data_IF_081718448329
#
_entry.id   IF_081718448329
#
_cell.length_a   1.000
_cell.length_b   1.000
_cell.length_c   1.000
_cell.angle_alpha   90.00
_cell.angle_beta   90.00
_cell.angle_gamma   90.00
#
_symmetry.space_group_name_H-M   'P 1'
#
loop_
_entity.id
_entity.type
_entity.pdbx_description
1 polymer ?
#
# COMPACT_ATOMS: atom_id res chain seq x y z
N UNK A 1 -40.01 43.85 24.65
CA UNK A 1 -38.77 43.35 24.31
C UNK A 1 -38.64 42.10 24.75
N UNK A 2 -38.35 41.29 23.59
CA UNK A 2 -38.40 39.80 23.41
C UNK A 2 -37.14 39.75 23.37
N UNK A 3 -36.71 38.41 24.46
CA UNK A 3 -35.50 37.81 24.60
C UNK A 3 -35.56 36.38 23.83
N UNK A 4 -34.80 36.50 22.52
CA UNK A 4 -34.88 35.21 21.71
C UNK A 4 -33.31 33.99 22.54
N UNK A 5 -33.60 33.16 22.40
CA UNK A 5 -32.47 32.21 23.17
C UNK A 5 -31.93 31.81 21.71
N UNK A 6 -30.72 31.88 21.74
CA UNK A 6 -29.88 30.69 21.13
C UNK A 6 -29.06 30.30 21.24
N UNK A 7 -29.45 28.73 21.04
CA UNK A 7 -28.47 27.57 20.93
C UNK A 7 -27.26 27.90 20.34
N UNK A 8 -26.13 27.32 21.03
CA UNK A 8 -24.66 27.05 20.06
C UNK A 8 -24.33 25.83 20.34
N UNK A 9 -24.57 24.68 19.41
CA UNK A 9 -24.10 23.29 19.61
C UNK A 9 -22.56 23.52 19.71
N UNK A 10 -21.71 23.23 20.80
CA UNK A 10 -20.56 22.51 20.67
C UNK A 10 -19.84 21.71 19.95
N UNK A 11 -19.07 22.16 18.97
CA UNK A 11 -18.10 21.45 18.13
C UNK A 11 -16.71 21.54 18.99
N UNK A 12 -16.66 20.41 19.37
CA UNK A 12 -15.38 20.12 20.04
C UNK A 12 -14.49 19.68 19.00
N UNK A 13 -13.02 20.74 18.55
CA UNK A 13 -11.87 20.55 18.16
C UNK A 13 -11.16 19.83 18.91
N UNK A 14 -10.59 18.54 18.85
CA UNK A 14 -9.70 18.12 19.50
C UNK A 14 -7.85 18.85 19.40
N UNK A 15 -7.45 19.46 19.70
CA UNK A 15 -6.68 20.06 19.60
C UNK A 15 -5.22 19.18 20.34
N UNK A 16 -5.19 18.54 19.20
CA UNK A 16 -3.20 17.57 19.58
C UNK A 16 -2.21 18.77 20.14
N UNK A 17 -2.02 18.76 21.63
CA UNK A 17 -0.77 18.88 21.91
C UNK A 17 0.38 18.04 21.94
N UNK A 18 1.48 18.81 20.92
CA UNK A 18 2.68 18.35 20.66
C UNK A 18 3.67 18.21 22.00
N UNK A 19 4.33 17.10 22.43
CA UNK A 19 4.61 17.38 23.99
C UNK A 19 6.43 16.60 23.35
N UNK A 20 6.69 17.73 22.95
CA UNK A 20 8.63 18.06 22.14
C UNK A 20 9.66 16.74 22.99
N UNK A 21 9.98 15.83 22.78
CA UNK A 21 11.44 14.90 22.80
C UNK A 21 12.14 15.62 21.74
N UNK A 22 13.49 15.90 22.16
CA UNK A 22 14.12 16.34 20.64
C UNK A 22 15.13 15.72 20.19
N UNK A 23 15.04 16.22 18.85
CA UNK A 23 15.98 15.77 17.66
C UNK A 23 16.08 14.44 16.89
N UNK A 24 14.92 13.69 16.42
CA UNK A 24 15.03 13.37 15.26
C UNK A 24 15.40 14.28 14.21
N UNK A 25 16.37 14.13 12.98
CA UNK A 25 15.88 15.19 11.81
C UNK A 25 13.95 15.24 11.47
N UNK A 26 14.01 15.86 11.48
CA UNK A 26 12.62 16.54 11.08
C UNK A 26 12.40 16.20 9.47
N UNK A 27 11.94 14.61 9.53
CA UNK A 27 11.35 13.63 8.12
C UNK A 27 11.07 14.75 7.35
N UNK A 28 11.51 14.42 6.14
CA UNK A 28 10.94 15.28 4.95
C UNK A 28 10.81 14.65 4.14
N UNK A 29 9.16 14.86 3.91
CA UNK A 29 8.71 14.07 2.74
C UNK A 29 8.69 15.05 1.44
N UNK A 30 10.01 15.48 0.97
CA UNK A 30 10.27 17.01 0.10
C UNK A 30 10.75 16.21 -1.22
N UNK A 31 11.01 15.11 -1.15
CA UNK A 31 11.15 14.49 -2.82
C UNK A 31 11.12 12.92 -2.60
N UNK A 32 11.83 12.34 -3.43
CA UNK A 32 11.06 10.72 -3.96
C UNK A 32 12.16 10.07 -3.24
N UNK A 33 11.86 8.82 -2.31
CA UNK A 33 13.46 8.38 -1.62
C UNK A 33 13.82 7.44 -2.34
N UNK A 34 15.22 7.25 -2.35
CA UNK A 34 15.84 6.15 -3.40
C UNK A 34 15.41 5.00 -2.74
N UNK A 35 15.87 3.77 -3.05
CA UNK A 35 16.03 2.39 -2.25
C UNK A 35 16.54 2.61 -0.94
N UNK A 36 17.78 3.22 -1.05
CA UNK A 36 19.03 3.13 -0.05
C UNK A 36 18.14 4.09 1.16
N UNK A 37 17.94 4.82 1.08
CA UNK A 37 17.30 6.08 1.84
C UNK A 37 16.31 5.43 2.56
N UNK A 38 15.25 4.29 1.64
CA UNK A 38 14.41 3.67 2.40
C UNK A 38 14.86 2.87 3.39
N UNK A 39 15.47 1.86 2.83
CA UNK A 39 16.62 0.58 3.67
C UNK A 39 16.91 1.90 4.77
N UNK A 40 17.79 3.14 4.77
CA UNK A 40 18.26 3.51 6.31
C UNK A 40 16.88 3.92 7.06
N UNK A 41 16.06 4.46 6.35
CA UNK A 41 14.50 4.57 7.56
C UNK A 41 14.02 3.77 8.08
N UNK A 42 13.77 2.52 7.26
CA UNK A 42 13.66 1.39 7.81
C UNK A 42 14.60 1.13 8.91
N UNK A 43 15.65 0.55 8.75
CA UNK A 43 16.75 0.77 9.89
C UNK A 43 16.59 1.61 11.03
N UNK A 44 16.09 2.54 10.95
CA UNK A 44 16.02 3.46 11.83
C UNK A 44 14.98 3.33 12.54
N UNK A 45 13.41 2.88 11.85
CA UNK A 45 12.46 2.74 12.82
C UNK A 45 12.61 1.43 13.79
N UNK A 46 13.47 0.61 13.24
CA UNK A 46 13.63 -0.64 13.86
C UNK A 46 14.46 -0.79 15.01
N UNK A 47 15.84 0.18 15.02
CA UNK A 47 16.26 0.55 16.43
C UNK A 47 15.52 1.55 17.28
N UNK A 48 14.65 2.59 16.57
CA UNK A 48 14.28 3.69 17.64
C UNK A 48 12.88 3.13 18.49
N UNK A 49 12.00 2.36 17.47
CA UNK A 49 10.77 1.70 18.14
C UNK A 49 10.61 0.38 18.19
N UNK A 50 11.82 -0.51 19.15
CA UNK A 50 12.05 -1.77 18.81
C UNK A 50 10.83 -2.24 19.03
N UNK A 51 9.84 -1.59 20.83
CA UNK A 51 8.78 -2.01 21.35
C UNK A 51 7.41 -2.25 20.56
N UNK A 52 7.49 -1.91 19.05
CA UNK A 52 6.34 -2.18 18.27
C UNK A 52 6.47 -2.21 17.04
N UNK A 53 7.59 -2.15 16.19
CA UNK A 53 7.93 -2.82 15.32
C UNK A 53 9.24 -3.43 14.98
N UNK A 54 9.59 -4.31 13.96
CA UNK A 54 10.68 -4.64 13.32
C UNK A 54 10.79 -4.97 11.54
N UNK A 55 11.91 -4.86 11.51
CA UNK A 55 12.02 -5.47 10.20
C UNK A 55 12.29 -6.88 9.53
N UNK A 56 11.17 -7.34 8.98
CA UNK A 56 11.00 -9.10 8.36
C UNK A 56 12.17 -8.86 6.57
N UNK A 57 13.09 -9.29 6.64
CA UNK A 57 13.45 -9.52 5.17
C UNK A 57 12.61 -10.87 4.58
N UNK A 58 11.72 -10.85 3.81
CA UNK A 58 11.27 -12.22 3.38
C UNK A 58 11.50 -12.53 1.55
N UNK A 59 13.33 -11.80 1.42
CA UNK A 59 13.54 -12.57 0.47
C UNK A 59 14.78 -11.72 -0.45
N UNK A 60 14.65 -12.24 -1.20
CA UNK A 60 16.21 -11.40 -2.55
C UNK A 60 15.64 -11.53 -4.01
N UNK A 61 15.86 -10.29 -4.63
CA UNK A 61 15.60 -10.30 -5.74
C UNK A 61 16.36 -11.00 -7.13
N UNK A 62 16.52 -10.66 -7.90
CA UNK A 62 17.15 -11.40 -9.42
C UNK A 62 18.54 -10.46 -9.10
N UNK A 63 18.86 -9.29 -8.82
CA UNK A 63 19.80 -8.32 -9.21
C UNK A 63 20.38 -8.40 -7.52
N UNK A 64 20.21 -9.51 -6.02
CA UNK A 64 20.33 -9.29 -5.17
C UNK A 64 20.17 -8.41 -4.05
N UNK A 65 19.09 -7.69 -4.19
CA UNK A 65 18.89 -6.47 -3.12
C UNK A 65 17.63 -7.00 -2.60
N UNK A 66 17.52 -7.09 -0.80
CA UNK A 66 16.69 -7.72 -0.01
C UNK A 66 15.18 -7.56 -0.36
N UNK A 67 14.21 -7.70 -0.50
CA UNK A 67 12.95 -7.66 0.12
C UNK A 67 12.57 -7.32 1.31
N UNK A 68 11.97 -6.19 1.59
CA UNK A 68 11.65 -5.74 3.31
C UNK A 68 10.73 -5.28 2.91
N UNK A 69 10.02 -6.04 4.73
CA UNK A 69 8.72 -5.58 5.10
C UNK A 69 8.81 -4.85 6.86
N UNK A 70 8.37 -3.96 7.12
CA UNK A 70 8.09 -3.31 8.57
C UNK A 70 6.83 -4.16 9.37
N UNK A 71 7.05 -4.77 10.10
CA UNK A 71 6.15 -5.52 10.80
C UNK A 71 5.29 -4.83 12.46
N UNK A 72 4.56 -4.21 12.31
CA UNK A 72 3.93 -3.43 13.22
C UNK A 72 3.21 -4.19 14.14
N UNK A 73 3.66 -4.18 15.56
CA UNK A 73 2.87 -4.70 16.49
C UNK A 73 3.27 -4.55 18.03
N UNK A 74 2.45 -4.30 18.88
CA UNK A 74 2.84 -4.17 20.39
C UNK A 74 3.47 -5.14 20.88
N UNK A 75 4.82 -5.06 22.06
CA UNK A 75 5.58 -5.90 22.21
C UNK A 75 5.82 -7.46 22.57
N UNK A 76 6.68 -8.37 22.49
CA UNK A 76 6.89 -9.49 23.05
C UNK A 76 5.80 -10.43 23.21
N UNK A 77 4.44 -10.49 22.56
CA UNK A 77 4.70 -12.03 21.55
C UNK A 77 3.21 -11.90 20.48
N UNK A 78 3.63 -12.04 20.05
CA UNK A 78 2.58 -12.11 18.45
C UNK A 78 1.28 -12.54 19.48
N UNK A 79 0.42 -11.39 19.91
CA UNK A 79 -0.96 -12.16 20.32
C UNK A 79 -1.27 -13.02 19.83
N UNK A 80 -1.37 -14.15 19.56
CA UNK A 80 -1.10 -15.48 18.54
C UNK A 80 -2.45 -15.48 18.12
N UNK A 81 -2.54 -14.96 16.72
CA UNK A 81 -3.94 -14.76 16.04
C UNK A 81 -4.92 -13.78 15.63
N UNK A 82 -3.79 -12.32 16.29
CA UNK A 82 -4.40 -10.99 15.72
C UNK A 82 -4.66 -10.70 14.19
N UNK A 83 -5.88 -10.40 13.57
CA UNK A 83 -5.85 -10.03 12.08
C UNK A 83 -4.73 -9.37 11.87
N UNK A 84 -4.01 -9.50 10.66
CA UNK A 84 -3.04 -8.96 9.54
C UNK A 84 -3.64 -7.71 8.90
N UNK A 85 -3.10 -6.75 8.73
CA UNK A 85 -3.27 -5.70 7.32
C UNK A 85 -2.07 -5.77 6.99
N UNK A 86 -2.12 -6.13 5.48
CA UNK A 86 -1.32 -6.26 5.05
C UNK A 86 -1.14 -5.07 3.69
N UNK A 87 -0.26 -4.47 3.72
CA UNK A 87 -0.21 -3.63 2.96
C UNK A 87 0.86 -3.55 1.88
N UNK A 88 1.33 -3.12 0.58
CA UNK A 88 2.54 -3.61 -0.31
C UNK A 88 1.99 -2.29 -1.20
N UNK A 89 3.31 -1.75 -1.46
CA UNK A 89 3.53 -0.81 -2.74
C UNK A 89 4.91 -0.97 -3.52
N UNK A 90 5.29 -0.25 -4.41
CA UNK A 90 6.06 -0.35 -5.69
C UNK A 90 5.91 -1.64 -6.65
N UNK A 91 5.22 -2.30 -6.30
CA UNK A 91 4.72 -3.63 -7.34
C UNK A 91 5.11 -3.26 -8.70
N UNK A 92 4.91 -1.80 -9.05
CA UNK A 92 5.08 -1.09 -10.43
C UNK A 92 6.46 -0.37 -9.66
N UNK A 93 7.63 -0.52 -10.32
CA UNK A 93 8.38 0.67 -9.65
C UNK A 93 8.41 2.42 -10.18
N UNK A 94 7.76 2.15 -11.59
CA UNK A 94 7.31 3.84 -11.58
C UNK A 94 6.46 4.74 -11.11
N UNK A 95 5.72 3.60 -9.78
CA UNK A 95 4.37 4.47 -9.48
C UNK A 95 5.08 5.30 -7.76
N UNK A 96 6.24 5.84 -7.86
CA UNK A 96 6.53 6.30 -7.13
C UNK A 96 6.15 6.71 -5.66
N UNK A 97 4.62 7.43 -6.11
CA UNK A 97 4.24 7.94 -4.82
C UNK A 97 2.93 6.69 -4.20
N UNK A 98 2.86 5.59 -4.74
CA UNK A 98 2.68 4.43 -3.48
C UNK A 98 3.53 4.24 -2.54
N UNK A 99 5.00 4.41 -3.18
CA UNK A 99 6.18 3.75 -2.16
C UNK A 99 6.08 5.06 -1.23
N UNK A 100 6.18 6.41 -1.60
CA UNK A 100 5.79 7.49 -0.18
C UNK A 100 4.74 7.47 0.36
N UNK A 101 3.58 7.05 0.29
CA UNK A 101 2.65 7.25 0.67
C UNK A 101 2.46 5.70 1.58
N UNK A 102 3.15 4.57 1.40
CA UNK A 102 3.41 3.38 2.32
C UNK A 102 4.01 3.54 3.18
N UNK A 103 5.89 4.88 3.05
CA UNK A 103 6.50 5.15 4.12
C UNK A 103 5.87 6.16 4.76
N UNK A 104 5.15 7.39 4.54
CA UNK A 104 4.40 7.70 5.30
C UNK A 104 2.82 7.39 6.11
N UNK A 105 2.81 6.36 6.14
CA UNK A 105 1.95 5.26 6.64
C UNK A 105 2.80 4.99 7.99
N UNK A 106 3.49 4.39 7.51
CA UNK A 106 4.61 4.04 8.35
C UNK A 106 4.87 4.97 9.76
N UNK A 107 5.41 6.41 9.33
CA UNK A 107 5.39 7.73 10.14
C UNK A 107 4.59 7.61 10.81
N UNK A 108 3.85 8.01 10.73
CA UNK A 108 2.77 8.32 11.65
C UNK A 108 2.20 6.70 12.45
N UNK A 109 2.01 5.62 12.01
CA UNK A 109 1.45 4.59 13.00
C UNK A 109 2.43 4.52 13.68
N UNK A 110 3.95 4.32 13.46
CA UNK A 110 5.02 3.80 14.10
C UNK A 110 5.70 5.18 14.86
N UNK A 111 6.22 6.20 14.60
CA UNK A 111 6.31 7.63 15.49
C UNK A 111 5.32 8.13 16.10
N UNK A 112 4.16 7.73 16.08
CA UNK A 112 3.28 8.26 16.51
C UNK A 112 2.34 7.02 17.45
N UNK A 113 2.46 6.04 17.26
CA UNK A 113 2.05 5.00 17.83
C UNK A 113 1.18 4.80 19.34
N UNK A 114 1.02 5.84 19.71
CA UNK A 114 0.56 5.67 20.99
C UNK A 114 -1.11 6.78 21.01
N UNK A 115 -0.66 6.94 19.61
CA UNK A 115 -2.20 7.92 18.96
C UNK A 115 -2.98 6.39 18.04
N UNK A 116 -2.38 5.43 17.97
CA UNK A 116 -3.04 4.09 17.13
C UNK A 116 -3.46 3.47 17.85
N UNK A 117 -3.42 3.74 19.20
CA UNK A 117 -3.41 2.08 20.49
C UNK A 117 -4.39 0.94 20.34
N UNK A 118 -5.52 1.50 19.82
CA UNK A 118 -6.81 1.27 19.22
C UNK A 118 -6.24 0.08 18.25
N UNK A 119 -6.27 0.40 17.03
CA UNK A 119 -5.64 0.08 15.78
C UNK A 119 -4.63 -0.70 15.83
N UNK A 120 -3.60 -0.74 17.33
CA UNK A 120 -2.50 -1.83 17.18
C UNK A 120 -3.03 -2.87 18.37
N UNK A 121 -3.67 -2.70 19.29
CA UNK A 121 -4.25 -3.59 19.76
C UNK A 121 -5.36 -4.71 19.07
N UNK A 122 -6.13 -4.50 18.23
CA UNK A 122 -6.65 -5.32 17.37
C UNK A 122 -6.14 -5.91 16.13
N UNK A 123 -5.07 -5.08 15.25
CA UNK A 123 -4.31 -5.15 14.02
C UNK A 123 -2.81 -5.91 14.01
N UNK A 124 -2.52 -6.88 13.78
CA UNK A 124 -0.75 -6.96 12.85
C UNK A 124 -1.14 -6.09 12.34
N UNK A 125 0.16 -5.38 11.54
CA UNK A 125 0.53 -4.45 10.72
C UNK A 125 1.86 -4.66 9.85
N UNK A 126 1.45 -5.17 8.45
CA UNK A 126 2.51 -5.36 7.62
C UNK A 126 2.40 -4.57 6.20
N UNK A 127 3.64 -3.54 6.34
CA UNK A 127 4.22 -2.57 5.44
C UNK A 127 5.01 -3.06 4.28
N UNK A 128 5.21 -3.35 3.24
CA UNK A 128 5.96 -3.48 2.39
C UNK A 128 6.46 -2.45 1.43
N UNK A 129 7.04 -1.19 1.64
CA UNK A 129 7.16 -0.03 0.80
C UNK A 129 7.88 -0.33 -0.86
N UNK A 130 8.41 -1.24 -0.86
CA UNK A 130 9.05 -1.63 -2.34
C UNK A 130 9.05 -3.19 -2.53
N UNK A 131 8.26 -3.55 -3.07
CA UNK A 131 7.56 -5.01 -3.45
C UNK A 131 8.42 -5.06 -4.67
N UNK A 132 9.29 -4.26 -5.53
CA UNK A 132 10.33 -4.39 -7.00
C UNK A 132 11.34 -3.63 -6.82
N UNK A 133 12.13 -3.78 -6.10
CA UNK A 133 13.35 -2.99 -5.36
C UNK A 133 14.40 -2.88 -6.76
N UNK A 134 14.65 -3.94 -7.33
CA UNK A 134 15.71 -3.60 -8.70
C UNK A 134 15.00 -2.86 -9.76
N UNK A 135 13.63 -3.26 -10.30
CA UNK A 135 12.86 -1.87 -11.02
C UNK A 135 12.33 -0.78 -10.19
N UNK A 136 12.92 -0.61 -9.28
CA UNK A 136 12.37 0.86 -8.31
C UNK A 136 14.06 1.55 -8.74
N UNK A 137 14.61 1.02 -8.45
CA UNK A 137 16.67 1.42 -8.02
C UNK A 137 16.34 2.19 -10.00
N UNK A 138 16.01 1.02 -10.49
CA UNK A 138 16.16 1.07 -12.08
C UNK A 138 15.07 2.05 -12.72
N UNK A 139 14.66 2.53 -12.02
CA UNK A 139 13.35 4.43 -12.36
C UNK A 139 13.79 5.31 -12.19
N UNK A 140 14.90 5.01 -10.82
CA UNK A 140 15.43 5.80 -10.28
C UNK A 140 17.04 6.31 -11.30
N UNK A 141 17.26 6.20 -11.49
CA UNK A 141 18.25 5.67 -11.73
C UNK A 141 18.95 5.94 -13.50
N UNK A 142 17.79 4.91 -14.66
CA UNK A 142 18.06 4.92 -15.49
C UNK A 142 16.88 5.44 -16.23
N UNK A 143 15.34 4.70 -16.16
CA UNK A 143 14.19 5.02 -17.51
C UNK A 143 12.79 4.97 -16.23
N UNK A 144 12.83 6.22 -16.04
CA UNK A 144 11.99 7.07 -14.98
C UNK A 144 10.39 6.46 -14.75
N UNK A 145 10.13 5.84 -16.26
CA UNK A 145 8.54 5.09 -16.26
C UNK A 145 8.92 3.55 -16.72
N UNK A 146 10.03 2.97 -15.96
CA UNK A 146 9.95 0.93 -15.67
C UNK A 146 8.85 0.83 -15.17
N UNK A 147 8.33 0.01 -15.51
CA UNK A 147 7.20 -0.81 -15.34
C UNK A 147 7.54 -2.18 -14.74
N UNK A 148 8.63 -3.12 -14.90
CA UNK A 148 8.82 -4.20 -14.65
C UNK A 148 9.98 -4.44 -13.76
N UNK A 149 10.17 -5.71 -13.55
CA UNK A 149 11.26 -6.01 -12.67
C UNK A 149 12.37 -6.20 -13.19
N UNK A 150 13.58 -6.35 -12.86
CA UNK A 150 14.98 -6.27 -13.78
C UNK A 150 15.15 -7.82 -14.00
N UNK A 151 14.84 -8.93 -13.74
CA UNK A 151 15.02 -10.43 -14.26
C UNK A 151 15.49 -10.38 -15.81
N UNK A 152 16.85 -11.29 -16.32
CA UNK A 152 16.80 -10.99 -17.65
C UNK A 152 15.95 -12.23 -18.18
N UNK A 153 14.99 -12.12 -19.07
CA UNK A 153 14.01 -12.64 -19.71
C UNK A 153 14.14 -13.20 -21.36
N UNK A 154 15.45 -12.98 -21.90
CA UNK A 154 16.16 -13.38 -23.65
C UNK A 154 16.03 -11.96 -24.38
N UNK A 155 16.33 -12.59 -25.32
CA UNK A 155 16.34 -11.57 -26.31
C UNK A 155 16.60 -10.17 -26.08
N UNK A 156 17.36 -9.71 -24.95
CA UNK A 156 17.73 -8.61 -24.89
C UNK A 156 17.03 -7.88 -24.17
N UNK A 157 15.52 -8.59 -23.54
CA UNK A 157 14.42 -7.56 -22.85
C UNK A 157 14.27 -8.14 -21.32
N UNK A 158 13.89 -7.26 -20.27
CA UNK A 158 14.12 -7.32 -18.84
C UNK A 158 12.78 -7.25 -18.80
N UNK A 159 12.77 -7.71 -17.05
CA UNK A 159 11.43 -7.92 -16.65
C UNK A 159 10.27 -8.60 -17.10
N UNK A 160 9.09 -8.61 -16.41
CA UNK A 160 8.00 -8.90 -16.14
C UNK A 160 7.16 -8.10 -15.00
N UNK A 161 5.81 -7.82 -15.73
CA UNK A 161 4.71 -6.79 -14.27
C UNK A 161 4.45 -7.95 -14.16
N UNK A 162 5.16 -7.77 -12.22
CA UNK A 162 4.92 -8.45 -11.35
C UNK A 162 3.63 -8.47 -10.73
N UNK A 163 2.69 -7.70 -11.06
CA UNK A 163 1.41 -7.44 -10.41
C UNK A 163 0.26 -8.15 -11.81
N UNK A 164 0.81 -8.65 -13.16
CA UNK A 164 0.26 -9.90 -13.83
C UNK A 164 0.62 -11.27 -13.48
N UNK A 165 1.99 -11.49 -12.52
CA UNK A 165 2.55 -12.83 -12.59
C UNK A 165 1.14 -13.72 -11.47
N UNK A 166 0.69 -13.25 -10.72
CA UNK A 166 0.20 -14.27 -9.66
C UNK A 166 -0.62 -15.15 -10.29
N UNK A 167 -1.34 -16.24 -9.99
CA UNK A 167 -1.72 -17.79 -10.53
C UNK A 167 -3.18 -17.52 -10.70
N UNK A 168 -3.93 -16.67 -9.90
CA UNK A 168 -5.18 -16.53 -9.77
C UNK A 168 -5.47 -15.50 -11.45
N UNK A 169 -6.27 -16.05 -12.23
CA UNK A 169 -6.98 -15.61 -13.53
C UNK A 169 -5.13 -15.44 -14.52
N UNK A 170 -4.40 -15.97 -13.96
CA UNK A 170 -3.57 -16.11 -14.94
C UNK A 170 -3.36 -16.10 -16.21
N UNK A 171 -2.70 -14.97 -17.29
CA UNK A 171 -3.01 -15.16 -18.53
C UNK A 171 -1.26 -14.82 -19.20
N UNK A 172 -0.79 -15.48 -19.78
CA UNK A 172 0.31 -15.29 -20.80
C UNK A 172 0.17 -14.94 -21.44
N UNK A 173 1.02 -14.33 -21.67
CA UNK A 173 1.29 -13.44 -23.26
C UNK A 173 2.90 -13.59 -23.51
N UNK A 174 2.92 -13.70 -24.75
CA UNK A 174 4.60 -14.45 -25.11
C UNK A 174 5.46 -13.04 -26.07
N UNK A 175 4.89 -12.03 -25.72
CA UNK A 175 5.96 -11.08 -26.07
C UNK A 175 7.15 -10.56 -24.52
N UNK A 176 8.26 -11.17 -24.25
CA UNK A 176 8.59 -10.98 -23.28
C UNK A 176 9.25 -9.38 -23.42
N UNK A 177 9.19 -8.51 -24.15
CA UNK A 177 9.44 -6.90 -24.24
C UNK A 177 7.93 -6.17 -23.97
N UNK A 178 7.03 -6.44 -24.37
CA UNK A 178 5.93 -6.00 -23.50
C UNK A 178 6.14 -5.62 -22.24
N UNK A 179 4.91 -4.15 -22.02
CA UNK A 179 5.26 -3.51 -20.78
C UNK A 179 4.64 -4.48 -19.33
N UNK A 180 3.27 -5.17 -20.30
CA UNK A 180 2.12 -6.44 -19.89
C UNK A 180 3.19 -7.60 -19.23
N UNK A 181 4.12 -7.98 -19.88
CA UNK A 181 4.74 -9.36 -20.14
C UNK A 181 4.30 -9.87 -18.92
N UNK A 182 3.70 -11.02 -18.55
CA UNK A 182 3.48 -11.54 -17.07
C UNK A 182 4.42 -12.29 -16.68
N UNK A 183 5.37 -12.65 -17.33
CA UNK A 183 5.79 -13.77 -17.03
C UNK A 183 5.92 -15.18 -17.97
N UNK A 184 7.00 -15.82 -17.68
CA UNK A 184 6.61 -17.27 -18.66
C UNK A 184 5.93 -18.42 -18.09
N UNK A 185 5.44 -18.06 -17.08
CA UNK A 185 4.31 -18.93 -15.91
C UNK A 185 4.27 -17.69 -14.97
N UNK A 186 2.95 -18.47 -14.40
CA UNK A 186 2.46 -17.37 -12.88
C UNK A 186 3.91 -17.92 -11.99
N UNK A 187 3.98 -16.91 -11.28
CA UNK A 187 4.77 -17.05 -10.07
C UNK A 187 6.62 -17.52 -10.61
N UNK A 188 6.69 -17.08 -12.00
CA UNK A 188 8.31 -17.18 -12.62
C UNK A 188 8.88 -15.94 -11.69
N UNK A 189 8.64 -14.97 -11.45
CA UNK A 189 8.92 -14.33 -10.97
C UNK A 189 9.68 -14.36 -9.94
N UNK A 190 10.83 -13.79 -9.01
CA UNK A 190 11.13 -14.26 -7.53
C UNK A 190 10.48 -13.46 -6.89
N UNK A 191 10.19 -11.72 -7.01
CA UNK A 191 9.26 -10.93 -6.06
C UNK A 191 8.01 -11.86 -5.82
N UNK A 192 7.40 -12.08 -6.53
CA UNK A 192 6.01 -12.76 -6.69
C UNK A 192 6.07 -13.88 -5.99
N UNK A 193 6.87 -14.65 -5.98
CA UNK A 193 6.99 -15.73 -5.55
C UNK A 193 7.45 -15.40 -3.89
N UNK A 194 8.35 -14.76 -3.74
CA UNK A 194 8.67 -14.17 -2.04
C UNK A 194 7.48 -13.86 -1.54
N UNK A 195 6.83 -12.74 -1.80
CA UNK A 195 5.60 -12.02 -1.72
C UNK A 195 4.54 -13.41 -0.93
N UNK A 196 4.32 -14.19 -2.08
CA UNK A 196 3.46 -15.25 -1.40
C UNK A 196 3.62 -16.12 -0.59
N UNK A 197 5.03 -16.52 -0.77
CA UNK A 197 5.70 -17.03 0.51
C UNK A 197 5.20 -16.43 2.12
N UNK A 198 5.53 -15.13 1.90
CA UNK A 198 5.62 -13.87 3.33
C UNK A 198 4.57 -14.34 3.42
N UNK A 199 3.50 -13.72 2.53
CA UNK A 199 1.39 -13.80 2.78
C UNK A 199 1.02 -15.15 3.41
N UNK A 200 1.51 -15.86 3.13
CA UNK A 200 1.12 -17.48 3.40
C UNK A 200 2.11 -18.13 4.46
N UNK A 201 3.20 -17.94 5.03
CA UNK A 201 3.75 -18.15 6.05
C UNK A 201 3.61 -18.49 6.91
N UNK A 202 3.40 -19.00 7.70
CA UNK A 202 3.38 -19.93 9.10
C UNK A 202 2.64 -18.70 9.92
N UNK A 203 3.77 -17.63 9.85
CA UNK A 203 3.31 -15.96 10.90
C UNK A 203 1.85 -15.73 10.31
N UNK A 204 1.17 -15.64 8.99
CA UNK A 204 0.40 -15.11 8.42
C UNK A 204 -0.87 -15.50 7.88
N UNK A 205 -0.35 -16.79 7.45
CA UNK A 205 -1.49 -17.51 6.86
C UNK A 205 -2.22 -17.86 7.73
N UNK A 206 -3.73 -17.54 6.64
CA UNK A 206 -4.71 -17.51 7.49
C UNK A 206 -5.33 -16.14 8.38
N UNK A 207 -4.45 -15.32 9.17
CA UNK A 207 -4.53 -14.39 9.34
C UNK A 207 -4.68 -12.89 8.94
N UNK A 208 -4.18 -13.11 7.36
CA UNK A 208 -4.92 -11.76 6.45
C UNK A 208 -6.09 -11.22 6.14
N UNK A 209 -6.55 -10.75 7.13
CA UNK A 209 -7.59 -10.39 6.86
C UNK A 209 -7.90 -8.69 5.51
N UNK A 210 -6.88 -8.18 5.70
CA UNK A 210 -6.65 -7.12 5.17
C UNK A 210 -5.83 -7.12 3.92
N UNK A 211 -6.26 -6.57 2.55
CA UNK A 211 -4.58 -6.86 1.76
C UNK A 211 -4.91 -5.71 0.95
N UNK A 212 -4.13 -4.54 1.21
CA UNK A 212 -3.99 -2.85 0.22
C UNK A 212 -2.99 -3.44 -0.61
N UNK A 213 -3.21 -3.00 -1.96
CA UNK A 213 -1.93 -2.57 -3.06
C UNK A 213 -2.21 -1.18 -3.20
N UNK A 214 -1.25 -0.41 -3.00
CA UNK A 214 -0.50 0.92 -3.50
C UNK A 214 -0.35 1.31 -4.41
N UNK A 215 -1.14 1.51 -5.41
CA UNK A 215 -0.62 1.93 -6.77
C UNK A 215 -0.94 3.37 -7.45
N UNK A 216 -0.55 3.51 -8.59
CA UNK A 216 -0.87 4.86 -9.05
C UNK A 216 -1.15 4.58 -10.71
N UNK A 217 -1.84 5.49 -11.55
CA UNK A 217 -2.94 6.17 -10.58
C UNK A 217 -4.31 6.36 -11.51
N UNK A 218 -4.96 7.28 -10.88
CA UNK A 218 -6.78 7.00 -11.01
C UNK A 218 -7.30 7.50 -10.00
N UNK A 219 -7.03 8.07 -9.12
CA UNK A 219 -8.03 8.63 -7.96
C UNK A 219 -8.83 7.08 -7.91
N UNK A 220 -9.01 6.15 -7.48
CA UNK A 220 -9.99 5.12 -7.38
C UNK A 220 -9.77 4.00 -5.96
N UNK A 221 -10.55 3.88 -5.84
CA UNK A 221 -10.45 2.44 -4.72
C UNK A 221 -10.99 0.93 -5.56
N UNK A 222 -10.55 0.53 -5.81
CA UNK A 222 -10.65 -0.45 -6.61
C UNK A 222 -10.65 -1.87 -5.76
N UNK A 223 -12.41 -2.67 -5.65
CA UNK A 223 -12.51 -3.64 -4.86
C UNK A 223 -12.45 -4.74 -6.12
N UNK A 224 -12.08 -6.18 -5.50
CA UNK A 224 -12.11 -7.33 -6.38
C UNK A 224 -13.43 -7.28 -7.13
N UNK A 225 -13.47 -8.14 -8.02
CA UNK A 225 -12.67 -8.89 -9.06
C UNK A 225 -12.16 -7.63 -10.31
N UNK A 226 -10.24 -7.90 -10.58
CA UNK A 226 -10.03 -7.21 -11.76
C UNK A 226 -9.93 -7.87 -13.25
N UNK A 227 -9.82 -8.85 -12.96
CA UNK A 227 -10.15 -9.93 -13.89
C UNK A 227 -11.50 -10.28 -15.00
N UNK A 228 -12.41 -9.37 -14.10
CA UNK A 228 -13.84 -9.52 -14.53
C UNK A 228 -14.30 -8.42 -13.82
N UNK A 229 -15.82 -8.31 -14.43
CA UNK A 229 -16.67 -7.44 -13.66
C UNK A 229 -17.80 -8.26 -13.23
N UNK A 230 -17.07 -8.67 -11.78
CA UNK A 230 -17.85 -9.20 -10.97
C UNK A 230 -17.75 -8.96 -9.70
N UNK A 231 -18.77 -8.95 -8.58
CA UNK A 231 -18.73 -8.49 -7.23
C UNK A 231 -17.88 -9.87 -6.85
N UNK A 232 -17.31 -9.84 -5.48
CA UNK A 232 -17.09 -10.39 -4.45
C UNK A 232 -17.79 -10.78 -3.47
N UNK A 233 -18.01 -11.86 -2.66
CA UNK A 233 -19.00 -12.44 -1.99
C UNK A 233 -19.68 -11.27 -0.89
N UNK A 234 -18.53 -10.61 -0.05
CA UNK A 234 -18.48 -9.33 0.81
C UNK A 234 -18.50 -8.09 0.26
N UNK A 235 -19.51 -8.18 -0.97
CA UNK A 235 -18.64 -6.85 -1.82
C UNK A 235 -19.61 -5.77 -1.37
N UNK A 236 -20.71 -5.61 -0.98
CA UNK A 236 -21.57 -4.17 0.10
C UNK A 236 -20.79 -4.24 1.62
N UNK A 237 -19.97 -4.77 1.88
CA UNK A 237 -19.86 -4.38 3.40
C UNK A 237 -18.08 -3.83 2.83
N UNK A 238 -17.28 -4.41 1.40
CA UNK A 238 -16.29 -3.93 1.42
C UNK A 238 -16.24 -2.04 0.37
N UNK A 239 -17.37 -2.57 -0.13
CA UNK A 239 -17.61 -1.14 -0.49
C UNK A 239 -18.13 0.24 -0.09
N UNK A 240 -18.94 -0.02 1.36
CA UNK A 240 -19.03 0.80 2.42
C UNK A 240 -17.86 1.31 3.25
N UNK A 241 -16.78 0.51 3.32
CA UNK A 241 -15.66 1.19 4.18
C UNK A 241 -14.63 1.64 3.07
N UNK A 242 -14.57 1.38 1.96
CA UNK A 242 -14.32 1.98 0.54
C UNK A 242 -14.60 3.66 0.25
N UNK A 243 -16.08 3.72 0.26
CA UNK A 243 -16.77 5.17 -0.01
C UNK A 243 -16.26 5.49 1.74
N UNK A 244 -16.49 5.44 2.89
CA UNK A 244 -15.45 5.92 4.07
C UNK A 244 -14.28 6.02 3.76
N UNK A 245 -13.04 5.67 3.23
CA UNK A 245 -12.15 5.99 3.04
C UNK A 245 -12.00 6.97 1.90
N UNK A 246 -12.83 7.04 0.71
CA UNK A 246 -12.85 8.12 -0.40
C UNK A 246 -13.85 9.24 0.46
N UNK A 247 -14.14 9.47 1.75
CA UNK A 247 -14.88 10.91 2.19
C UNK A 247 -13.64 11.02 3.12
N UNK A 248 -12.99 10.40 3.95
CA UNK A 248 -11.76 10.94 4.78
C UNK A 248 -11.03 11.47 4.17
N UNK A 249 -10.47 10.81 2.59
CA UNK A 249 -9.38 11.61 1.24
C UNK A 249 -10.22 13.61 1.44
N UNK A 250 -11.33 13.48 1.21
CA UNK A 250 -11.86 14.62 0.96
C UNK A 250 -12.34 15.17 1.69
N UNK A 251 -12.47 15.00 2.71
CA UNK A 251 -12.51 15.68 4.36
C UNK A 251 -10.83 16.49 4.21
N UNK A 252 -9.97 16.04 4.42
CA UNK A 252 -8.54 16.17 4.15
C UNK A 252 -8.34 17.50 3.08
N UNK A 253 -8.58 16.85 1.81
CA UNK A 253 -8.65 18.03 0.74
C UNK A 253 -9.91 17.87 0.24
N UNK A 254 -10.89 18.78 0.15
CA UNK A 254 -12.32 18.69 -0.83
C UNK A 254 -12.01 19.07 -2.05
N UNK A 255 -11.46 19.01 -2.69
CA UNK A 255 -10.83 18.93 -4.24
C UNK A 255 -10.60 17.49 -4.75
N UNK A 256 -10.34 16.69 -3.73
CA UNK A 256 -9.82 14.91 -3.88
C UNK A 256 -10.99 14.49 -4.11
N UNK A 257 -11.69 13.70 -5.28
CA UNK A 257 -12.53 12.71 -5.34
C UNK A 257 -11.97 11.39 -6.02
N UNK A 258 -12.68 10.65 -5.25
CA UNK A 258 -11.88 8.93 -5.36
C UNK A 258 -13.39 8.27 -6.28
N UNK A 259 -12.99 7.62 -7.66
CA UNK A 259 -14.46 6.40 -7.56
C UNK A 259 -14.13 5.18 -6.91
N UNK A 260 -14.87 4.58 -6.01
CA UNK A 260 -15.08 3.46 -5.55
C UNK A 260 -15.89 2.26 -6.60
N UNK A 261 -15.01 1.04 -6.53
CA UNK A 261 -16.03 0.16 -7.39
C UNK A 261 -15.10 -0.92 -7.78
N UNK A 262 -15.81 -2.06 -8.41
CA UNK A 262 -15.47 -3.24 -9.28
C UNK A 262 -13.79 -2.60 -10.52
N UNK A 263 -12.39 -3.20 -9.68
CA UNK A 263 -11.65 -2.98 -10.09
C UNK A 263 -11.96 -3.21 -11.99
N UNK A 264 -12.45 -4.49 -12.54
CA UNK A 264 -12.81 -4.78 -13.45
C UNK A 264 -13.43 -3.81 -14.45
N UNK A 265 -14.69 -3.20 -13.88
CA UNK A 265 -15.98 -2.27 -13.90
C UNK A 265 -14.95 -0.58 -14.61
N UNK A 266 -14.49 -0.55 -13.53
CA UNK A 266 -14.02 1.16 -13.45
C UNK A 266 -12.35 1.32 -14.20
N UNK A 267 -11.82 -0.01 -14.34
CA UNK A 267 -10.34 0.10 -15.49
C UNK A 267 -10.41 -0.69 -16.46
N UNK A 268 -10.94 -1.89 -16.68
CA UNK A 268 -11.03 -3.11 -17.76
C UNK A 268 -10.15 -4.23 -17.35
N UNK A 269 -10.24 -4.99 -17.83
CA UNK A 269 -9.88 -6.69 -17.35
C UNK A 269 -8.20 -6.50 -16.98
N UNK A 270 -7.82 -6.65 -15.69
CA UNK A 270 -6.44 -6.68 -15.09
C UNK A 270 -6.43 -8.67 -14.66
N UNK A 271 -5.35 -9.66 -15.34
CA UNK A 271 -5.19 -10.54 -14.91
C UNK A 271 -4.23 -10.70 -14.25
N UNK A 272 -4.04 -12.11 -13.21
CA UNK A 272 -2.53 -12.31 -12.31
C UNK A 272 -2.80 -11.60 -11.57
N UNK A 273 -3.20 -10.73 -11.00
CA UNK A 273 -3.07 -9.43 -10.26
C UNK A 273 -2.80 -9.99 -8.45
N UNK A 274 -2.46 -9.33 -7.91
CA UNK A 274 -1.95 -9.76 -6.37
C UNK A 274 -3.27 -9.44 -5.41
N UNK A 275 -3.92 -8.33 -5.52
CA UNK A 275 -5.55 -8.06 -5.34
C UNK A 275 -6.06 -9.51 -5.16
N UNK A 276 -6.36 -9.41 -6.51
CA UNK A 276 -7.29 -10.76 -7.09
C UNK A 276 -6.77 -11.96 -7.17
N UNK A 277 -5.49 -12.39 -6.44
CA UNK A 277 -5.27 -13.59 -5.56
C UNK A 277 -5.01 -13.78 -4.07
N UNK A 278 -5.20 -12.36 -3.68
CA UNK A 278 -5.67 -12.04 -2.07
C UNK A 278 -6.79 -12.29 -1.97
N UNK A 279 -8.01 -12.01 -2.84
CA UNK A 279 -9.23 -12.25 -2.71
C UNK A 279 -9.82 -13.64 -3.25
N UNK A 280 -9.26 -14.29 -4.00
CA UNK A 280 -9.96 -15.14 -5.02
C UNK A 280 -9.28 -16.65 -4.91
N UNK A 281 -7.99 -16.56 -3.91
CA UNK A 281 -7.42 -17.59 -4.18
C UNK A 281 -6.92 -18.15 -2.13
N UNK A 282 -6.20 -16.67 -1.69
CA UNK A 282 -6.09 -16.43 0.03
C UNK A 282 -7.40 -16.43 0.78
N UNK A 283 -8.90 -16.05 -0.01
CA UNK A 283 -10.04 -15.66 0.80
C UNK A 283 -9.44 -14.32 1.85
N UNK A 284 -8.89 -13.85 1.12
CA UNK A 284 -8.65 -12.78 2.42
C UNK A 284 -9.96 -11.83 1.86
N UNK A 285 -10.62 -11.22 3.35
CA UNK A 285 -11.99 -10.97 4.17
C UNK A 285 -11.92 -9.08 2.72
N UNK A 286 -11.05 -8.70 3.14
CA UNK A 286 -11.12 -6.82 3.04
C UNK A 286 -10.15 -6.89 1.52
N UNK A 287 -10.25 -6.72 0.33
CA UNK A 287 -9.05 -6.03 -0.65
C UNK A 287 -9.18 -5.06 -1.24
N UNK A 288 -8.25 -4.33 -1.67
CA UNK A 288 -8.33 -3.12 -1.89
C UNK A 288 -7.14 -2.36 -2.87
N UNK A 289 -7.09 -2.21 -4.34
CA UNK A 289 -6.26 -1.85 -4.92
C UNK A 289 -5.99 0.22 -4.69
N UNK A 290 -5.56 0.57 -4.10
CA UNK A 290 -5.76 1.93 -4.38
C UNK A 290 -4.84 2.35 -4.90
N UNK A 291 -5.36 3.65 -5.98
CA UNK A 291 -4.87 4.26 -7.11
C UNK A 291 -5.02 5.36 -6.55
N UNK A 292 -3.38 6.08 -6.40
CA UNK A 292 -3.18 7.65 -6.06
C UNK A 292 -3.62 8.53 -6.95
N UNK A 293 -3.31 9.72 -7.01
CA UNK A 293 -3.26 11.07 -7.82
C UNK A 293 -2.18 10.69 -9.08
N UNK A 294 -2.95 11.27 -10.27
CA UNK A 294 -1.75 11.49 -11.35
C UNK A 294 -0.75 12.85 -11.24
N UNK A 295 0.16 12.97 -11.81
CA UNK A 295 0.95 14.19 -11.81
C UNK A 295 2.03 13.90 -13.17
N UNK A 296 2.13 15.05 -13.60
CA UNK A 296 3.70 15.04 -14.74
C UNK A 296 2.80 15.09 -16.19
N UNK A 297 3.82 14.53 -17.04
CA UNK A 297 3.23 14.39 -18.53
C UNK A 297 2.56 12.88 -18.52
N UNK A 298 3.41 12.08 -18.09
CA UNK A 298 2.79 10.09 -18.35
C UNK A 298 1.97 9.66 -17.13
N UNK A 299 1.63 11.21 -16.26
CA UNK A 299 0.25 10.61 -15.10
C UNK A 299 1.84 10.20 -13.80
N UNK A 300 2.70 9.46 -13.67
CA UNK A 300 3.38 8.44 -12.76
C UNK A 300 4.34 10.14 -12.08
N UNK A 301 4.30 11.02 -12.23
CA UNK A 301 5.44 11.89 -12.22
C UNK A 301 4.85 12.89 -11.48
N UNK A 302 4.03 12.76 -10.31
CA UNK A 302 3.49 13.67 -9.55
C UNK A 302 4.45 14.93 -8.70
N UNK A 303 4.46 15.84 -9.16
CA UNK A 303 5.69 17.19 -8.50
C UNK A 303 5.75 16.98 -7.17
N UNK A 304 7.19 17.14 -6.89
CA UNK A 304 7.51 16.86 -5.38
C UNK A 304 6.64 17.76 -4.41
N UNK A 305 6.47 19.23 -4.62
CA UNK A 305 5.59 20.44 -4.07
C UNK A 305 4.33 19.69 -4.04
N UNK A 306 3.54 18.38 -4.95
CA UNK A 306 1.86 18.34 -4.36
C UNK A 306 2.40 16.78 -3.34
N UNK A 307 2.93 15.95 -3.04
CA UNK A 307 3.60 14.53 -2.76
C UNK A 307 3.06 14.83 -1.04
N UNK A 308 3.39 15.92 -0.18
CA UNK A 308 3.07 15.89 1.39
C UNK A 308 1.47 16.11 1.31
N UNK A 309 0.98 16.51 0.50
CA UNK A 309 -0.41 17.10 0.27
C UNK A 309 -0.75 15.61 0.31
N UNK A 310 -0.95 14.64 -0.70
CA UNK A 310 -1.00 13.51 -1.48
C UNK A 310 -1.05 12.67 -0.37
N UNK A 311 0.17 12.24 0.08
CA UNK A 311 0.64 11.49 0.90
C UNK A 311 -0.68 11.36 2.56
N UNK A 312 -0.89 12.55 2.69
CA UNK A 312 -1.28 12.78 4.11
C UNK A 312 -2.89 12.16 4.04
N UNK A 313 -3.39 12.93 2.46
CA UNK A 313 -4.71 12.49 2.16
C UNK A 313 -5.05 10.63 1.83
N UNK A 314 -4.20 9.67 1.53
CA UNK A 314 -3.71 8.86 1.41
C UNK A 314 -3.64 8.02 2.61
N UNK A 315 -2.93 8.63 3.71
CA UNK A 315 -3.27 7.94 5.28
C UNK A 315 -4.32 8.11 5.66
N UNK A 316 -4.84 9.75 5.15
CA UNK A 316 -6.44 9.44 5.75
C UNK A 316 -7.56 8.64 5.50
N UNK A 317 -7.37 7.92 4.43
CA UNK A 317 -7.94 7.22 3.41
C UNK A 317 -7.94 5.81 4.12
N UNK A 318 -6.23 5.26 3.98
CA UNK A 318 -5.99 4.07 4.77
C UNK A 318 -6.36 3.76 6.60
N UNK A 319 -6.23 5.22 7.02
CA UNK A 319 -6.57 5.17 8.29
C UNK A 319 -7.90 4.34 8.05
N UNK A 320 -9.01 5.28 7.90
CA UNK A 320 -10.43 4.84 7.96
C UNK A 320 -10.74 3.43 7.08
N UNK A 321 -10.46 2.80 6.16
CA UNK A 321 -10.26 1.18 6.10
C UNK A 321 -9.94 0.63 7.02
N UNK A 322 -8.76 0.44 7.93
CA UNK A 322 -7.85 -0.02 8.97
C UNK A 322 -9.31 0.37 10.32
N UNK A 323 -9.36 1.41 10.67
CA UNK A 323 -10.09 1.93 11.60
C UNK A 323 -11.66 1.00 11.43
N UNK A 324 -11.97 1.43 9.78
CA UNK A 324 -13.75 0.75 9.90
C UNK A 324 -13.61 -0.49 9.84
N UNK A 325 -12.56 -1.37 9.54
CA UNK A 325 -13.08 -2.82 9.79
C UNK A 325 -12.74 -3.49 11.23
N UNK A 326 -12.10 -2.39 11.78
CA UNK A 326 -11.65 -2.86 13.14
C UNK A 326 -13.02 -2.57 14.61
N UNK A 327 -13.57 -1.28 14.10
CA UNK A 327 -15.03 -0.82 14.43
C UNK A 327 -14.66 -0.03 15.29
N UNK A 328 -13.83 1.00 15.94
CA UNK A 328 -13.30 1.63 16.71
C UNK A 328 -12.98 3.29 15.78
#
# INVERSE_FOLDING_TARGET
MVKIINNLVALAVIGIAFCGLASASTLSFDHYWTYDEIQTYLNELDAEFPQIGHIDVYGTTAEGRPLTAFCIHKEHAARAGLPVIFIEAGIRPREWIGVMASLYFLHEVVEHYYEFDALLDYFEIVVIPVANPDGYVYSHNVERLWNKNRRSVGSGCFGADINANFRYQFVYRDDPCAENYPGSSYFSEVESQQLVSFVTSVKYANRVSVYISLQSFGQQILLPYNYFNIASGNHAAALAIANSAATAIRTVNPSRVYNVGVGAALRGNSFGTSTDYAKGFLNVEYVYTFMLPSGGTSGFEVPEAEMPAIIAEAFAGLYAITSGIGGF
#
